data_IF_310875063877
#
_entry.id   IF_310875063877
#
_cell.length_a   1.000
_cell.length_b   1.000
_cell.length_c   1.000
_cell.angle_alpha   90.00
_cell.angle_beta   90.00
_cell.angle_gamma   90.00
#
_symmetry.space_group_name_H-M   'P 1'
#
loop_
_entity.id
_entity.type
_entity.pdbx_description
1 polymer ?
#
# COMPACT_ATOMS: atom_id res chain seq x y z
N UNK A 1 19.64 8.79 6.11
CA UNK A 1 18.64 7.55 5.99
C UNK A 1 17.88 8.85 5.24
N UNK A 2 17.46 8.12 4.23
CA UNK A 2 16.18 8.71 3.40
C UNK A 2 15.03 9.06 4.67
N UNK A 3 14.35 9.97 4.78
CA UNK A 3 13.12 10.28 5.54
C UNK A 3 12.09 9.74 4.82
N UNK A 4 11.11 9.13 5.38
CA UNK A 4 9.89 8.95 4.81
C UNK A 4 9.40 10.06 4.28
N UNK A 5 9.15 10.08 2.77
CA UNK A 5 7.87 11.26 2.20
C UNK A 5 6.59 11.10 2.97
N UNK A 6 5.84 12.25 3.16
CA UNK A 6 4.43 11.83 3.40
C UNK A 6 3.70 12.19 2.06
N UNK A 7 2.52 11.67 2.13
CA UNK A 7 1.35 12.12 1.19
C UNK A 7 0.76 12.63 2.05
N UNK A 8 0.06 13.43 1.01
CA UNK A 8 -0.74 15.27 1.63
C UNK A 8 -2.40 14.31 1.28
N UNK A 9 -3.37 14.34 1.71
CA UNK A 9 -4.63 13.45 1.72
C UNK A 9 -5.39 14.19 1.07
N UNK A 10 -5.27 15.85 0.88
CA UNK A 10 -6.30 16.25 -0.34
C UNK A 10 -5.71 16.13 -1.22
N UNK A 11 -4.32 15.96 -1.73
CA UNK A 11 -3.85 15.54 -3.56
C UNK A 11 -4.19 13.80 -3.54
N UNK A 12 -4.17 13.06 -2.73
CA UNK A 12 -4.34 11.94 -2.56
C UNK A 12 -5.93 11.70 -2.80
N UNK A 13 -6.45 11.98 -2.51
CA UNK A 13 -7.99 11.95 -2.51
C UNK A 13 -8.63 12.90 -4.22
N UNK A 14 -7.61 13.63 -4.52
CA UNK A 14 -7.72 14.38 -5.86
C UNK A 14 -7.07 13.21 -7.01
N UNK A 15 -5.97 12.79 -6.76
CA UNK A 15 -5.54 11.76 -7.09
C UNK A 15 -6.57 10.38 -7.83
N UNK A 16 -7.05 10.03 -6.48
CA UNK A 16 -7.92 8.91 -6.65
C UNK A 16 -8.98 9.01 -7.59
N UNK A 17 -9.55 10.15 -7.67
CA UNK A 17 -10.53 10.38 -8.21
C UNK A 17 -10.42 11.12 -9.84
N UNK A 18 -8.78 11.33 -10.10
CA UNK A 18 -8.67 11.49 -11.56
C UNK A 18 -7.65 10.12 -12.37
N UNK A 19 -7.32 9.12 -10.80
CA UNK A 19 -6.78 8.17 -11.87
C UNK A 19 -7.63 6.86 -12.54
N UNK A 20 -8.59 7.55 -12.88
CA UNK A 20 -9.44 6.46 -13.75
C UNK A 20 -9.75 4.45 -13.42
N UNK A 21 -9.66 4.86 -12.10
CA UNK A 21 -9.73 3.54 -11.18
C UNK A 21 -11.33 2.50 -11.63
N UNK A 22 -11.16 1.48 -11.73
CA UNK A 22 -12.13 0.63 -11.65
C UNK A 22 -13.07 0.53 -10.66
N UNK A 23 -14.28 0.12 -10.60
CA UNK A 23 -15.52 -0.06 -9.18
C UNK A 23 -14.36 -1.12 -8.31
N UNK A 24 -14.22 -2.33 -8.61
CA UNK A 24 -12.88 -3.18 -7.86
C UNK A 24 -11.58 -2.40 -7.27
N UNK A 25 -11.09 -1.93 -8.56
CA UNK A 25 -9.60 -1.03 -8.13
C UNK A 25 -10.14 -0.31 -6.67
N UNK A 26 -11.00 0.49 -6.88
CA UNK A 26 -11.50 1.61 -5.80
C UNK A 26 -11.74 0.82 -4.56
N UNK A 27 -12.69 0.06 -4.74
CA UNK A 27 -13.07 -0.44 -3.40
C UNK A 27 -11.58 -1.33 -2.55
N UNK A 28 -10.62 -1.89 -3.31
CA UNK A 28 -9.37 -2.28 -3.09
C UNK A 28 -8.81 -1.18 -2.16
N UNK A 29 -9.06 -0.01 -2.59
CA UNK A 29 -8.66 1.10 -1.94
C UNK A 29 -8.54 1.66 -0.76
N UNK A 30 -10.29 1.85 -0.67
CA UNK A 30 -10.82 2.06 0.60
C UNK A 30 -10.84 0.99 1.24
N UNK A 31 -11.20 -0.10 0.89
CA UNK A 31 -10.74 -1.49 1.89
C UNK A 31 -10.02 -1.16 2.59
N UNK A 32 -8.75 -1.35 2.04
CA UNK A 32 -7.09 -1.26 3.13
C UNK A 32 -7.16 0.14 3.55
N UNK A 33 -7.58 1.33 2.99
CA UNK A 33 -7.82 2.34 3.87
C UNK A 33 -8.64 2.78 5.32
N UNK A 34 -9.72 1.06 5.32
CA UNK A 34 -10.14 0.93 6.31
C UNK A 34 -9.76 0.36 7.45
N UNK A 35 -9.35 -1.08 7.42
CA UNK A 35 -8.62 -1.76 7.58
C UNK A 35 -7.43 -1.28 8.45
N UNK A 36 -6.59 -0.86 7.64
CA UNK A 36 -4.99 -0.35 7.81
C UNK A 36 -4.01 -1.55 7.66
N UNK A 37 -4.42 -2.72 7.58
CA UNK A 37 -3.24 -3.83 7.90
C UNK A 37 -4.08 -4.82 6.99
N UNK A 38 -3.35 -5.50 6.07
CA UNK A 38 -4.06 -6.26 5.01
C UNK A 38 -2.77 -6.98 5.06
N UNK A 39 -3.02 -8.59 3.87
CA UNK A 39 -2.55 -9.45 3.10
C UNK A 39 -3.34 -9.74 2.12
N UNK A 40 -2.33 -10.79 1.17
CA UNK A 40 -2.92 -11.08 0.17
C UNK A 40 -4.26 -12.24 0.54
N UNK A 41 -4.47 -12.91 1.66
CA UNK A 41 -5.46 -14.00 1.75
C UNK A 41 -5.92 -12.94 2.61
N UNK A 42 -6.36 -12.26 3.37
CA UNK A 42 -7.31 -11.42 4.00
C UNK A 42 -8.13 -9.92 3.52
N UNK A 43 -6.98 -9.61 2.21
CA UNK A 43 -8.03 -8.91 0.67
C UNK A 43 -8.88 -9.62 0.12
N UNK A 44 -7.92 -11.07 -0.24
CA UNK A 44 -8.87 -11.41 -0.97
C UNK A 44 -10.34 -12.50 -0.36
N UNK A 45 -10.03 -12.81 0.75
CA UNK A 45 -11.18 -13.43 1.53
C UNK A 45 -12.15 -11.84 1.40
N UNK A 46 -11.88 -10.53 1.64
CA UNK A 46 -12.45 -9.62 2.45
C UNK A 46 -13.93 -9.12 1.49
N UNK A 47 -13.08 -9.06 -0.15
CA UNK A 47 -13.47 -8.75 -1.42
C UNK A 47 -14.30 -10.00 -2.06
N UNK A 48 -13.97 -11.08 -1.34
CA UNK A 48 -14.39 -12.06 -2.11
C UNK A 48 -13.66 -11.95 -3.60
N UNK A 49 -12.26 -11.71 -3.78
CA UNK A 49 -11.72 -11.53 -5.43
C UNK A 49 -11.71 -13.22 -5.81
N UNK A 50 -11.39 -12.91 -6.89
CA UNK A 50 -10.87 -14.87 -7.42
C UNK A 50 -9.49 -14.65 -7.27
N UNK A 51 -9.44 -16.02 -7.83
CA UNK A 51 -7.87 -16.32 -7.67
C UNK A 51 -7.14 -15.98 -8.16
N UNK A 52 -7.15 -15.39 -9.21
CA UNK A 52 -6.29 -14.34 -10.22
C UNK A 52 -7.27 -13.56 -10.69
N UNK A 53 -5.97 -12.31 -11.45
CA UNK A 53 -4.98 -12.01 -10.81
C UNK A 53 -4.94 -12.08 -9.03
N UNK A 54 -3.72 -12.51 -8.55
CA UNK A 54 -3.23 -11.85 -7.20
C UNK A 54 -4.22 -10.87 -6.98
N UNK A 55 -4.70 -10.35 -5.54
CA UNK A 55 -4.86 -9.26 -4.95
C UNK A 55 -3.97 -8.36 -4.68
N UNK A 56 -3.04 -8.13 -4.30
CA UNK A 56 -1.59 -7.79 -4.50
C UNK A 56 -1.30 -7.12 -6.15
N UNK A 57 -1.75 -8.05 -6.83
CA UNK A 57 -1.11 -7.50 -8.13
C UNK A 57 -2.42 -6.00 -8.71
N UNK A 58 -3.62 -6.57 -8.52
CA UNK A 58 -4.63 -5.58 -8.19
C UNK A 58 -4.77 -3.91 -7.84
N UNK A 59 -4.18 -4.44 -6.44
CA UNK A 59 -3.90 -3.20 -5.89
C UNK A 59 -2.24 -2.16 -6.34
N UNK A 60 -1.25 -3.21 -6.89
CA UNK A 60 -0.53 -2.81 -7.75
C UNK A 60 -0.70 -1.62 -8.48
N UNK A 61 -1.56 -2.26 -9.09
CA UNK A 61 -2.19 -1.74 -10.63
C UNK A 61 -2.94 -0.08 -10.41
N UNK A 62 -3.86 -0.17 -9.52
CA UNK A 62 -3.96 0.95 -9.02
C UNK A 62 -3.55 1.51 -8.33
N UNK A 63 -2.59 1.32 -7.68
CA UNK A 63 -1.38 2.64 -7.10
C UNK A 63 -0.87 3.06 -8.52
N UNK A 64 -0.45 2.22 -9.36
CA UNK A 64 -0.20 2.60 -10.80
C UNK A 64 -0.74 3.63 -11.18
N UNK A 65 -1.72 3.60 -11.13
CA UNK A 65 -2.84 4.85 -11.85
C UNK A 65 -2.81 5.82 -11.14
N UNK A 66 -2.72 5.84 -9.80
CA UNK A 66 -2.72 6.78 -8.88
C UNK A 66 -1.31 7.62 -8.77
N UNK A 67 -0.28 6.70 -8.94
CA UNK A 67 1.12 7.26 -8.88
C UNK A 67 1.08 8.32 -10.60
N UNK A 68 0.33 8.24 -11.58
CA UNK A 68 0.33 8.85 -12.30
C UNK A 68 0.06 10.31 -12.30
N UNK A 69 -1.39 10.67 -11.30
CA UNK A 69 -1.36 12.13 -10.86
C UNK A 69 -0.30 12.52 -9.81
N UNK A 70 0.49 11.38 -9.23
CA UNK A 70 1.22 12.17 -8.28
C UNK A 70 2.45 12.21 -8.64
N UNK A 71 3.12 12.23 -9.82
CA UNK A 71 4.48 11.73 -10.28
C UNK A 71 5.44 11.86 -9.46
N UNK A 72 5.52 13.23 -9.08
CA UNK A 72 6.85 13.68 -8.06
C UNK A 72 7.16 12.92 -6.44
N UNK A 73 5.11 13.06 -5.79
CA UNK A 73 5.03 11.96 -4.48
C UNK A 73 5.89 10.89 -4.79
N UNK A 74 5.28 10.17 -6.10
CA UNK A 74 5.38 8.65 -5.86
C UNK A 74 6.86 8.67 -6.23
N UNK A 75 7.68 9.31 -7.12
CA UNK A 75 8.88 8.65 -6.98
C UNK A 75 10.02 8.81 -5.96
N UNK A 76 9.46 10.12 -5.18
CA UNK A 76 9.95 10.04 -3.73
C UNK A 76 9.78 9.16 -2.90
N UNK A 77 7.87 8.72 -2.96
CA UNK A 77 8.29 7.31 -2.13
C UNK A 77 8.79 5.72 -2.43
N UNK A 78 8.97 5.73 -3.88
CA UNK A 78 9.11 4.87 -3.88
C UNK A 78 10.75 4.79 -4.19
N UNK A 79 11.72 5.49 -4.10
CA UNK A 79 12.25 5.76 -3.85
C UNK A 79 13.01 5.48 -2.51
N UNK A 80 12.41 6.23 -1.32
CA UNK A 80 11.90 5.78 0.05
C UNK A 80 11.92 4.15 -0.16
N UNK A 81 10.69 3.54 -0.34
CA UNK A 81 10.76 2.31 -0.29
C UNK A 81 11.77 1.54 -0.98
N UNK A 82 12.51 1.42 -1.42
CA UNK A 82 13.86 0.58 -2.22
C UNK A 82 14.97 0.83 -1.29
N UNK A 83 15.20 2.13 -0.44
CA UNK A 83 15.87 2.27 0.35
C UNK A 83 15.75 1.07 1.58
N UNK A 84 14.37 0.71 1.89
CA UNK A 84 14.01 0.09 3.25
C UNK A 84 13.75 -1.58 2.72
N UNK A 85 13.86 -1.82 0.92
CA UNK A 85 13.90 -3.06 0.99
C UNK A 85 15.29 -3.99 1.01
N UNK A 86 15.28 -5.12 1.61
CA UNK A 86 17.26 -5.78 1.79
C UNK A 86 17.08 -6.52 0.04
N UNK A 87 16.05 -6.58 -0.25
CA UNK A 87 16.32 -6.68 -1.83
C UNK A 87 16.08 -5.69 -3.26
N UNK A 88 16.00 -4.49 -2.53
CA UNK A 88 16.15 -3.26 -3.14
C UNK A 88 15.24 -3.07 -4.16
N UNK A 89 13.83 -3.77 -4.25
CA UNK A 89 12.66 -4.58 -4.89
C UNK A 89 11.94 -3.01 -4.93
N UNK A 90 11.46 -2.29 -5.74
CA UNK A 90 9.94 -1.43 -6.21
C UNK A 90 8.87 -1.71 -6.26
N UNK A 91 8.06 -1.87 -5.90
CA UNK A 91 6.63 -2.01 -5.85
C UNK A 91 5.46 -0.59 -5.59
N UNK A 92 5.24 -0.90 -6.58
CA UNK A 92 4.39 0.19 -6.91
C UNK A 92 2.67 0.81 -5.82
N UNK A 93 2.40 -0.29 -5.10
CA UNK A 93 1.84 -0.83 -3.52
C UNK A 93 2.14 0.30 -2.50
N UNK A 94 4.07 0.30 -2.82
CA UNK A 94 4.41 0.73 -1.38
C UNK A 94 3.96 2.19 -1.97
N UNK A 95 3.01 2.93 -2.74
CA UNK A 95 2.82 4.18 -2.31
C UNK A 95 1.52 4.39 -1.32
N UNK A 96 1.00 3.64 -1.01
CA UNK A 96 0.16 3.49 0.22
C UNK A 96 0.11 2.62 1.17
N UNK A 97 1.46 1.64 1.31
CA UNK A 97 1.14 1.01 1.97
C UNK A 97 2.90 0.50 2.29
N UNK A 98 3.60 0.04 3.35
CA UNK A 98 4.62 -0.55 3.57
C UNK A 98 4.49 -1.87 4.71
N UNK A 99 5.71 -3.01 4.80
CA UNK A 99 5.74 -4.50 5.05
C UNK A 99 5.47 -3.45 6.95
N UNK A 100 4.74 -4.54 7.36
CA UNK A 100 4.49 -4.62 8.81
C UNK A 100 5.55 -5.09 9.68
N UNK A 101 5.78 -4.63 11.20
CA UNK A 101 6.72 -5.33 11.91
C UNK A 101 5.93 -5.86 13.09
N UNK A 102 6.48 -6.58 13.69
CA UNK A 102 6.13 -7.20 15.04
C UNK A 102 6.69 -6.06 16.20
N UNK A 103 7.00 -6.46 17.51
CA UNK A 103 6.92 -5.62 18.52
C UNK A 103 8.24 -5.71 18.71
N UNK A 104 9.26 -6.70 18.22
CA UNK A 104 11.18 -7.20 18.15
C UNK A 104 11.74 -6.08 17.07
N UNK A 105 10.40 -5.65 16.37
CA UNK A 105 11.10 -5.08 14.88
C UNK A 105 11.35 -5.59 14.00
N UNK A 106 11.33 -6.82 13.95
CA UNK A 106 11.17 -7.99 12.62
C UNK A 106 9.64 -8.16 11.28
N UNK A 107 10.30 -8.11 10.41
CA UNK A 107 9.33 -8.02 9.11
C UNK A 107 8.34 -8.95 9.16
N UNK A 108 6.87 -8.85 9.16
CA UNK A 108 6.02 -9.69 9.02
C UNK A 108 6.08 -10.09 7.57
N UNK A 109 6.63 -11.12 7.29
CA UNK A 109 7.21 -11.58 6.17
C UNK A 109 7.10 -13.38 5.90
N UNK A 110 6.91 -14.19 5.39
CA UNK A 110 6.88 -15.23 5.31
C UNK A 110 8.96 -15.58 5.33
N UNK A 111 9.66 -15.05 4.97
CA UNK A 111 11.53 -14.84 4.86
C UNK A 111 11.76 -14.88 6.18
N UNK A 112 11.35 -13.85 6.85
CA UNK A 112 11.59 -13.65 8.46
C UNK A 112 11.20 -14.41 9.24
N UNK A 113 9.79 -15.63 8.93
CA UNK A 113 9.51 -16.56 9.83
C UNK A 113 7.95 -16.04 10.51
N UNK A 114 8.00 -14.95 10.76
CA UNK A 114 7.23 -14.29 11.16
C UNK A 114 5.31 -14.46 11.20
N UNK A 115 4.96 -14.69 9.79
CA UNK A 115 3.78 -14.68 9.10
C UNK A 115 3.80 -15.52 8.12
N UNK A 116 3.10 -16.21 7.36
CA UNK A 116 2.20 -17.14 6.36
C UNK A 116 2.51 -16.44 5.00
N UNK A 117 2.35 -14.52 5.35
CA UNK A 117 1.95 -14.33 3.99
C UNK A 117 2.42 -12.58 4.54
N UNK A 118 3.24 -12.00 3.44
CA UNK A 118 3.26 -10.73 3.51
C UNK A 118 2.33 -9.73 4.21
N UNK A 119 2.29 -9.31 5.09
CA UNK A 119 1.57 -8.54 5.94
C UNK A 119 2.09 -6.90 5.73
N UNK A 120 0.98 -5.97 4.93
CA UNK A 120 1.50 -4.63 4.88
C UNK A 120 0.42 -3.77 5.86
N UNK A 121 1.16 -2.79 6.40
CA UNK A 121 0.47 -1.42 6.97
C UNK A 121 0.20 -0.24 6.23
N UNK A 122 -1.18 0.12 5.72
CA UNK A 122 -1.22 1.42 5.21
C UNK A 122 -0.44 2.28 5.95
N UNK A 123 -0.52 3.50 4.57
CA UNK A 123 -0.07 4.22 5.56
C UNK A 123 -0.24 5.36 6.64
N UNK A 124 -0.13 6.17 7.41
CA UNK A 124 -0.82 6.64 8.43
C UNK A 124 -1.63 7.86 7.81
N UNK A 125 -1.32 8.55 7.16
CA UNK A 125 -1.99 9.63 6.39
C UNK A 125 -2.81 9.04 5.62
N UNK A 126 -3.04 7.91 5.57
CA UNK A 126 -3.86 7.64 4.25
C UNK A 126 -4.94 6.64 4.98
N UNK A 127 -5.58 6.80 6.39
CA UNK A 127 -6.49 6.34 7.27
C UNK A 127 -8.12 7.15 6.78
N UNK A 128 -8.84 6.46 7.33
CA UNK A 128 -10.07 7.43 7.10
C UNK A 128 -10.79 7.46 8.33
N UNK A 129 -9.90 8.56 8.81
CA UNK A 129 -10.31 7.59 11.18
C UNK A 129 -9.23 8.83 12.27
N UNK A 130 -8.08 8.70 11.44
CA UNK A 130 -7.09 8.80 12.98
C UNK A 130 -5.87 9.90 12.03
N UNK A 131 -5.96 10.29 11.08
CA UNK A 131 -5.12 11.01 9.85
C UNK A 131 -3.89 12.03 10.76
N UNK A 132 -5.11 12.71 11.66
CA UNK A 132 -4.01 14.00 12.43
C UNK A 132 -3.49 14.19 13.59
N UNK A 133 -2.11 13.39 13.55
CA UNK A 133 -1.30 13.22 14.85
C UNK A 133 0.18 13.38 14.55
#
# INVERSE_FOLDING_TARGET
MIKRPRLDVEAFELALENAGLDPSELEIIEHIRYIGIFDELSLRKSLALPTKPPALYRLNKACEKIAVQLPEQAQQMLKWSVSQSPDQISWTGNLVCSIGFNADGERLEPESGTVLYHTFVVHKELFNGLGDT
#
